data_IF_870058538887
#
_entry.id   IF_870058538887
#
_cell.length_a   1.000
_cell.length_b   1.000
_cell.length_c   1.000
_cell.angle_alpha   90.00
_cell.angle_beta   90.00
_cell.angle_gamma   90.00
#
_symmetry.space_group_name_H-M   'P 1'
#
loop_
_entity.id
_entity.type
_entity.pdbx_description
1 polymer ?
#
# COMPACT_ATOMS: atom_id res chain seq x y z
N UNK A 1 -9.57 -2.85 -12.37
CA UNK A 1 -8.35 -2.88 -11.92
C UNK A 1 -8.64 -1.38 -11.45
N UNK A 2 -7.79 -0.71 -10.41
CA UNK A 2 -7.82 1.24 -10.19
C UNK A 2 -6.16 1.35 -10.58
N UNK A 3 -6.50 1.76 -11.36
CA UNK A 3 -5.05 2.61 -11.91
C UNK A 3 -4.69 4.13 -12.06
N UNK A 4 -3.64 4.50 -11.96
CA UNK A 4 -3.37 5.89 -12.55
C UNK A 4 -2.73 5.80 -13.86
N UNK A 5 -2.96 7.06 -14.54
CA UNK A 5 -2.20 6.62 -16.04
C UNK A 5 -1.69 8.31 -15.89
N UNK A 6 -0.36 8.49 -16.50
CA UNK A 6 0.17 10.01 -16.58
C UNK A 6 0.56 9.93 -17.94
N UNK A 7 0.15 10.80 -18.65
CA UNK A 7 0.92 11.16 -20.09
C UNK A 7 1.86 12.07 -20.21
N UNK A 8 2.71 12.21 -21.04
CA UNK A 8 3.70 13.27 -20.91
C UNK A 8 4.06 13.15 -22.36
N UNK A 9 4.47 14.47 -23.09
CA UNK A 9 5.25 14.28 -24.68
C UNK A 9 7.16 14.17 -24.40
N UNK A 10 7.18 13.71 -23.17
CA UNK A 10 8.40 13.60 -22.83
C UNK A 10 8.36 12.21 -21.98
N UNK A 11 9.81 12.22 -21.29
CA UNK A 11 10.07 11.09 -20.03
C UNK A 11 10.10 12.58 -19.05
N UNK A 12 11.05 13.55 -19.36
CA UNK A 12 11.15 14.30 -18.53
C UNK A 12 9.56 15.24 -17.93
N UNK A 13 8.53 15.24 -18.61
CA UNK A 13 7.36 15.79 -18.41
C UNK A 13 6.84 14.68 -17.35
N UNK A 14 6.83 13.48 -17.54
CA UNK A 14 6.38 12.56 -16.29
C UNK A 14 7.40 12.40 -15.41
N UNK A 15 8.15 12.87 -15.47
CA UNK A 15 8.74 12.99 -13.45
C UNK A 15 8.45 14.34 -13.19
N UNK A 16 8.10 15.29 -13.45
CA UNK A 16 7.44 16.28 -13.22
C UNK A 16 6.05 16.05 -12.59
N UNK A 17 5.68 15.28 -13.32
CA UNK A 17 3.72 15.37 -12.81
C UNK A 17 4.42 13.89 -12.16
N UNK A 18 5.10 13.03 -11.87
CA UNK A 18 5.30 11.89 -10.79
C UNK A 18 5.62 13.44 -9.57
N UNK A 19 6.08 13.78 -9.10
CA UNK A 19 6.42 14.86 -8.07
C UNK A 19 5.30 15.40 -8.07
N UNK A 20 4.14 16.30 -8.24
CA UNK A 20 3.54 16.79 -8.00
C UNK A 20 2.14 15.93 -7.50
N UNK A 21 2.37 14.47 -8.16
CA UNK A 21 1.56 13.43 -7.39
C UNK A 21 1.92 13.14 -6.52
N UNK A 22 3.25 13.02 -6.16
CA UNK A 22 3.52 12.13 -4.74
C UNK A 22 3.64 13.26 -3.63
N UNK A 23 3.76 15.08 -4.27
CA UNK A 23 3.48 15.84 -3.28
C UNK A 23 1.96 16.16 -2.40
N UNK A 24 0.88 15.82 -3.60
CA UNK A 24 -0.80 15.99 -3.37
C UNK A 24 -1.00 14.71 -2.14
N UNK A 25 -0.28 13.40 -2.90
CA UNK A 25 -0.77 12.34 -1.76
C UNK A 25 -0.14 12.53 -0.54
N UNK A 26 0.99 12.77 -0.50
CA UNK A 26 1.65 13.04 0.91
C UNK A 26 1.08 14.51 1.69
N UNK A 27 0.49 15.03 1.02
CA UNK A 27 -0.58 16.25 2.15
C UNK A 27 -1.92 15.65 2.23
N UNK A 28 -2.16 14.61 1.68
CA UNK A 28 -2.98 13.83 1.98
C UNK A 28 -2.99 12.69 3.33
N UNK A 29 -1.83 12.91 3.49
CA UNK A 29 -1.30 11.98 4.11
C UNK A 29 -1.44 10.12 3.80
N UNK A 30 -1.60 10.26 2.48
CA UNK A 30 -1.54 8.86 1.83
C UNK A 30 0.27 8.66 1.81
N UNK A 31 -0.05 7.34 1.71
CA UNK A 31 1.43 6.53 1.76
C UNK A 31 2.18 6.02 0.80
N UNK A 32 3.13 6.92 -0.72
CA UNK A 32 3.31 6.90 -1.47
C UNK A 32 3.62 5.04 -1.79
N UNK A 33 3.67 3.94 -0.82
CA UNK A 33 4.03 2.89 -1.03
C UNK A 33 2.84 2.17 -1.49
N UNK A 34 1.75 3.04 -1.37
CA UNK A 34 0.33 2.39 -1.86
C UNK A 34 0.23 2.28 -3.77
N UNK A 35 1.00 3.19 -4.58
CA UNK A 35 1.80 3.40 -5.67
C UNK A 35 2.58 2.09 -6.05
N UNK A 36 2.26 1.53 -7.11
CA UNK A 36 2.81 0.43 -7.86
C UNK A 36 3.47 1.04 -9.13
N UNK A 37 4.68 2.20 -9.54
CA UNK A 37 4.85 2.80 -10.47
C UNK A 37 4.91 1.22 -11.31
N UNK A 38 5.01 0.96 -12.75
CA UNK A 38 5.47 0.29 -13.57
C UNK A 38 6.95 0.29 -14.40
N UNK A 39 7.75 -0.03 -14.21
CA UNK A 39 8.89 -0.35 -14.59
C UNK A 39 9.25 0.46 -16.01
N UNK A 40 7.96 0.01 -16.88
CA UNK A 40 7.49 0.64 -18.08
C UNK A 40 7.07 1.81 -18.55
N UNK A 41 8.06 2.41 -19.09
CA UNK A 41 7.04 3.47 -20.24
C UNK A 41 6.35 2.90 -21.01
N UNK A 42 4.92 3.10 -21.53
CA UNK A 42 4.62 2.80 -22.45
C UNK A 42 4.72 3.89 -23.50
N UNK A 43 4.81 3.71 -24.84
CA UNK A 43 5.15 4.62 -25.72
C UNK A 43 3.71 4.69 -26.62
N UNK A 44 3.16 6.01 -26.50
CA UNK A 44 1.59 5.71 -27.26
C UNK A 44 2.02 6.46 -28.98
N UNK A 45 3.16 6.27 -29.29
CA UNK A 45 3.31 6.83 -30.45
C UNK A 45 3.61 8.83 -30.40
N UNK A 46 4.85 8.62 -31.53
CA UNK A 46 5.38 9.86 -31.63
C UNK A 46 6.49 9.88 -30.18
N UNK A 47 6.45 11.48 -29.74
CA UNK A 47 7.15 11.92 -28.71
C UNK A 47 6.28 11.32 -27.58
N UNK A 48 4.80 10.67 -27.16
CA UNK A 48 4.33 10.90 -26.75
C UNK A 48 4.33 9.40 -25.47
N UNK A 49 4.63 9.80 -24.33
CA UNK A 49 4.76 8.74 -23.29
C UNK A 49 3.89 8.79 -22.49
N UNK A 50 3.70 7.25 -21.87
CA UNK A 50 2.65 6.57 -20.31
C UNK A 50 3.34 6.34 -19.91
N UNK A 51 3.18 6.51 -18.55
CA UNK A 51 3.45 5.91 -17.23
C UNK A 51 1.84 5.54 -16.27
N UNK A 52 2.20 4.08 -16.11
CA UNK A 52 0.83 3.48 -15.40
C UNK A 52 1.22 3.51 -13.59
N UNK A 53 0.47 3.90 -13.14
CA UNK A 53 1.04 3.35 -11.70
C UNK A 53 -0.45 2.62 -10.95
N UNK A 54 -0.19 1.34 -10.96
CA UNK A 54 -1.30 0.17 -9.94
C UNK A 54 -1.43 0.67 -8.70
N UNK A 55 -2.78 0.86 -8.13
CA UNK A 55 -2.90 0.96 -6.66
C UNK A 55 -2.95 -0.21 -6.25
N UNK A 56 -1.85 -0.46 -4.96
CA UNK A 56 -2.25 -1.40 -3.85
C UNK A 56 -3.33 -1.24 -3.27
N UNK A 57 -3.95 -2.20 -3.34
CA UNK A 57 -5.26 -2.26 -2.86
C UNK A 57 -5.62 -2.99 -2.03
N UNK A 58 -6.36 -3.15 -0.79
CA UNK A 58 -5.98 -4.56 -0.09
C UNK A 58 -5.05 -5.19 0.83
N UNK A 59 -5.19 -6.08 1.39
CA UNK A 59 -4.20 -6.78 2.11
C UNK A 59 -4.02 -8.19 1.42
N UNK A 60 -2.66 -7.86 0.41
CA UNK A 60 -2.50 -9.13 -0.31
C UNK A 60 -2.18 -10.92 0.49
N UNK A 61 -2.33 -11.65 -0.26
CA UNK A 61 -2.81 -12.92 0.70
C UNK A 61 -1.06 -13.38 1.30
N UNK A 62 -0.43 -12.68 0.72
CA UNK A 62 1.40 -13.14 1.35
C UNK A 62 1.69 -12.35 2.29
N UNK A 63 1.32 -10.94 2.99
CA UNK A 63 0.95 -10.04 3.76
C UNK A 63 -0.23 -10.25 4.85
N UNK A 64 -0.88 -10.40 4.70
CA UNK A 64 -1.87 -11.21 5.27
C UNK A 64 -1.69 -12.38 6.22
N UNK A 65 -0.89 -13.25 5.45
CA UNK A 65 -0.10 -14.64 6.02
C UNK A 65 0.97 -13.91 7.07
N UNK A 66 1.37 -12.86 6.26
CA UNK A 66 2.84 -12.13 7.95
C UNK A 66 2.11 -11.60 8.71
N UNK A 67 0.82 -10.65 8.32
CA UNK A 67 0.18 -10.55 9.61
C UNK A 67 -0.07 -11.63 10.70
N UNK A 68 -0.68 -12.79 10.29
CA UNK A 68 -0.86 -13.16 11.06
C UNK A 68 -0.42 -14.26 11.81
N UNK A 69 1.02 -14.46 11.28
CA UNK A 69 2.18 -14.89 12.03
C UNK A 69 2.94 -14.08 12.73
N UNK A 70 3.09 -12.98 12.61
CA UNK A 70 3.93 -11.76 13.29
C UNK A 70 1.97 -11.88 14.46
N UNK A 71 1.45 -11.38 14.53
CA UNK A 71 0.49 -11.83 15.37
C UNK A 71 0.55 -12.77 16.90
N UNK A 72 0.87 -13.94 15.32
CA UNK A 72 0.81 -14.93 16.68
C UNK A 72 2.59 -15.41 17.33
N UNK A 73 3.06 -14.67 17.10
CA UNK A 73 4.75 -14.50 17.53
C UNK A 73 4.81 -13.36 18.42
N UNK A 74 4.25 -12.27 18.72
CA UNK A 74 3.69 -11.24 19.51
C UNK A 74 3.21 -12.20 20.87
N UNK A 75 2.61 -12.93 20.90
CA UNK A 75 2.36 -13.59 22.14
C UNK A 75 0.98 -12.96 22.93
N UNK A 76 0.39 -12.19 21.87
CA UNK A 76 -0.81 -11.73 22.23
C UNK A 76 -2.07 -12.17 22.47
N UNK A 77 -2.83 -11.75 22.81
CA UNK A 77 -4.42 -12.60 23.69
C UNK A 77 -5.47 -12.29 22.81
N UNK A 78 -4.80 -12.64 21.20
CA UNK A 78 -5.48 -11.85 19.58
C UNK A 78 -5.53 -12.96 18.74
N UNK A 79 -6.84 -13.35 18.59
CA UNK A 79 -6.83 -14.13 17.23
C UNK A 79 -7.34 -13.72 16.01
N UNK A 80 -6.29 -13.71 14.56
CA UNK A 80 -6.38 -13.25 13.86
C UNK A 80 -6.81 -14.16 12.33
N UNK A 81 -7.67 -13.88 11.43
CA UNK A 81 -8.32 -14.34 10.50
C UNK A 81 -8.21 -13.35 9.02
N UNK A 82 -8.03 -14.40 7.82
CA UNK A 82 -8.07 -13.62 6.80
C UNK A 82 -9.59 -13.93 6.30
N UNK A 83 -10.10 -12.38 6.00
CA UNK A 83 -11.37 -12.79 4.96
C UNK A 83 -11.14 -11.94 4.03
N UNK A 84 -10.59 -12.87 2.97
CA UNK A 84 -10.61 -12.17 1.72
C UNK A 84 -9.09 -11.36 1.83
N UNK A 85 -9.77 -9.71 1.30
CA UNK A 85 -8.43 -9.04 1.34
C UNK A 85 -7.65 -8.26 2.90
N UNK A 86 -8.86 -8.42 3.70
CA UNK A 86 -8.95 -8.26 4.93
C UNK A 86 -8.56 -9.01 5.83
N UNK A 87 -7.14 -8.75 6.77
CA UNK A 87 -7.10 -8.83 8.36
C UNK A 87 -8.12 -8.86 9.45
N UNK A 88 -9.03 -9.90 9.86
CA UNK A 88 -9.73 -9.41 11.03
C UNK A 88 -8.78 -9.88 12.08
N UNK A 89 -9.01 -9.16 13.25
CA UNK A 89 -8.23 -8.87 14.72
C UNK A 89 -9.44 -9.31 15.34
N UNK A 90 -9.65 -10.16 16.18
CA UNK A 90 -10.28 -10.50 17.28
C UNK A 90 -9.80 -10.78 18.66
N UNK A 91 -9.70 -9.93 20.27
CA UNK A 91 -9.79 -10.26 21.34
C UNK A 91 -10.79 -9.78 22.33
N UNK A 92 -10.88 -10.60 23.45
CA UNK A 92 -11.65 -10.43 24.60
C UNK A 92 -11.46 -9.21 25.37
N UNK A 93 -10.31 -8.59 25.46
CA UNK A 93 -9.86 -7.40 25.81
C UNK A 93 -9.27 -5.60 24.95
N UNK A 94 -10.34 -4.99 25.36
CA UNK A 94 -9.56 -3.78 24.21
C UNK A 94 -8.21 -3.18 24.14
N UNK A 95 -7.64 -3.72 25.51
CA UNK A 95 -6.18 -3.54 25.93
C UNK A 95 -5.25 -3.86 24.82
N UNK A 96 -5.61 -5.65 24.90
CA UNK A 96 -4.93 -6.44 23.86
C UNK A 96 -5.10 -5.73 22.61
N UNK A 97 -6.30 -5.76 22.13
CA UNK A 97 -6.47 -5.24 20.61
C UNK A 97 -5.38 -3.58 20.26
N UNK A 98 -5.65 -2.62 21.32
CA UNK A 98 -4.87 -1.88 21.31
C UNK A 98 -3.53 -1.95 21.19
N UNK A 99 -2.79 -2.97 21.59
CA UNK A 99 -1.18 -3.61 21.47
C UNK A 99 -0.99 -4.23 20.72
N UNK A 100 -2.33 -5.14 19.88
CA UNK A 100 -1.86 -5.43 18.79
C UNK A 100 -1.67 -4.48 17.36
N UNK A 101 -2.62 -3.06 17.57
CA UNK A 101 -2.60 -2.03 16.80
C UNK A 101 -1.03 -1.54 16.72
N UNK A 102 -0.74 -1.26 18.03
CA UNK A 102 0.71 -0.93 18.02
C UNK A 102 1.80 -1.31 17.25
N UNK A 103 2.10 -2.98 17.91
CA UNK A 103 2.85 -3.82 17.39
C UNK A 103 2.61 -3.97 15.93
N UNK A 104 1.15 -4.08 15.37
CA UNK A 104 1.47 -4.09 13.24
C UNK A 104 1.98 -2.64 12.80
N UNK A 105 1.27 -1.78 13.23
CA UNK A 105 1.95 -0.50 13.14
C UNK A 105 3.31 -0.37 12.77
N UNK A 106 4.22 -0.91 14.40
CA UNK A 106 5.78 -0.74 14.09
C UNK A 106 6.01 -1.71 13.67
N UNK A 107 5.58 -3.06 13.35
CA UNK A 107 6.06 -4.02 12.74
C UNK A 107 6.36 -3.93 11.05
N UNK A 108 5.32 -3.36 10.55
CA UNK A 108 4.98 -2.90 9.12
C UNK A 108 4.44 -1.71 8.37
N UNK A 109 5.61 -0.85 9.66
CA UNK A 109 5.79 0.70 8.87
C UNK A 109 5.90 1.17 7.65
N UNK A 110 6.14 0.23 6.58
CA UNK A 110 6.36 0.16 5.55
C UNK A 110 4.97 -0.08 4.28
N UNK A 111 4.18 -0.41 5.10
CA UNK A 111 3.35 -0.96 4.24
C UNK A 111 2.00 -0.25 5.09
N UNK A 112 1.08 0.70 3.91
CA UNK A 112 0.02 1.07 4.60
C UNK A 112 -1.39 0.27 5.18
N UNK A 113 -0.93 -0.16 6.48
CA UNK A 113 -2.52 -0.73 7.42
C UNK A 113 -2.79 0.01 8.26
#
# INVERSE_FOLDING_TARGET
DKEIHATGDSEFQLEQIEAVLYAKLTKQDVVISFLDKQDKIEKLGGDKVRQVYKIKEGIDAALAKKIVTSLKDSKLKVQASIQGDVVRVTGKNRDDLQTAIAHLRKSFSDTPL
#
